data_IF_881875013238
#
_entry.id   IF_881875013238
#
_cell.length_a   1.000
_cell.length_b   1.000
_cell.length_c   1.000
_cell.angle_alpha   90.00
_cell.angle_beta   90.00
_cell.angle_gamma   90.00
#
_symmetry.space_group_name_H-M   'P 1'
#
loop_
_entity.id
_entity.type
_entity.pdbx_description
1 polymer ?
#
# COMPACT_ATOMS: atom_id res chain seq x y z
N UNK A 1 17.10 21.69 28.56
CA UNK A 1 17.20 22.42 27.79
C UNK A 1 16.96 21.10 26.44
N UNK A 2 15.77 20.92 26.50
CA UNK A 2 15.55 19.78 24.82
C UNK A 2 15.79 20.45 23.88
N UNK A 3 17.01 19.89 23.22
CA UNK A 3 16.88 20.49 21.91
C UNK A 3 15.70 19.69 20.39
N UNK A 4 14.84 20.72 20.32
CA UNK A 4 13.93 20.10 19.88
C UNK A 4 14.72 19.92 18.03
N UNK A 5 14.21 18.64 17.46
CA UNK A 5 14.75 18.21 16.17
C UNK A 5 14.15 19.22 15.34
N UNK A 6 14.45 19.59 14.57
CA UNK A 6 13.76 20.99 13.40
C UNK A 6 13.43 20.60 11.90
N UNK A 7 14.43 19.00 11.41
CA UNK A 7 13.91 18.63 10.41
C UNK A 7 14.18 16.68 10.55
N UNK A 8 13.37 16.13 9.76
CA UNK A 8 14.08 15.18 9.58
C UNK A 8 14.10 14.86 8.16
N UNK A 9 15.14 14.18 7.50
CA UNK A 9 15.47 13.93 6.06
C UNK A 9 15.73 12.50 5.96
N UNK A 10 15.02 11.53 4.84
CA UNK A 10 14.91 10.09 4.13
C UNK A 10 15.83 10.64 3.14
N UNK A 11 16.96 9.70 3.02
CA UNK A 11 17.45 9.49 1.57
C UNK A 11 17.79 7.94 1.31
N UNK A 12 17.35 7.72 0.40
CA UNK A 12 17.55 6.17 -0.66
C UNK A 12 18.68 6.12 -1.29
N UNK A 13 20.17 5.54 -1.01
CA UNK A 13 20.89 5.77 -1.47
C UNK A 13 21.10 3.92 -1.64
N UNK A 14 22.00 3.73 -3.13
CA UNK A 14 22.96 2.59 -3.42
C UNK A 14 23.89 2.42 -3.32
N UNK A 15 24.31 1.74 -2.83
CA UNK A 15 25.62 1.06 -2.66
C UNK A 15 26.37 0.03 -3.84
N UNK A 16 27.60 -0.37 -3.93
CA UNK A 16 28.43 -0.96 -4.62
C UNK A 16 28.66 -2.02 -4.27
N UNK A 17 28.17 -2.12 -3.26
CA UNK A 17 28.37 -4.12 -2.16
C UNK A 17 27.72 -4.67 -2.41
N UNK A 18 27.60 -6.12 -2.74
CA UNK A 18 26.99 -7.17 -2.77
C UNK A 18 26.26 -7.62 -1.67
N UNK A 19 24.85 -7.27 -1.80
CA UNK A 19 23.50 -7.54 -0.94
C UNK A 19 24.12 -8.94 -0.15
N UNK A 20 23.61 -9.18 1.05
CA UNK A 20 23.91 -10.56 1.80
C UNK A 20 22.70 -11.06 2.37
N UNK A 21 21.98 -11.99 2.15
CA UNK A 21 20.80 -12.20 2.90
C UNK A 21 20.65 -11.75 4.86
N UNK A 22 22.15 -11.96 5.06
CA UNK A 22 22.27 -11.41 6.29
C UNK A 22 21.68 -10.22 7.19
N UNK A 23 21.40 -9.16 5.65
CA UNK A 23 21.27 -7.86 6.30
C UNK A 23 19.28 -7.68 6.16
N UNK A 24 18.88 -8.82 5.33
CA UNK A 24 17.44 -9.24 6.38
C UNK A 24 16.92 -8.86 8.23
N UNK A 25 18.06 -9.29 8.53
CA UNK A 25 17.87 -9.55 10.11
C UNK A 25 18.65 -8.14 10.53
N UNK A 26 18.08 -6.95 11.21
CA UNK A 26 18.77 -5.77 11.49
C UNK A 26 19.48 -6.10 13.23
N UNK A 27 19.52 -7.44 13.74
CA UNK A 27 20.30 -7.72 14.86
C UNK A 27 21.96 -8.77 14.27
N UNK A 28 21.67 -8.65 13.03
CA UNK A 28 22.44 -9.32 12.48
C UNK A 28 24.00 -8.91 12.73
N UNK A 29 25.03 -9.34 13.16
CA UNK A 29 26.73 -8.65 12.92
C UNK A 29 26.95 -8.07 11.88
N UNK A 30 26.30 -8.71 10.33
CA UNK A 30 26.67 -8.10 9.35
C UNK A 30 25.75 -6.48 9.05
N UNK A 31 24.60 -6.36 9.48
CA UNK A 31 23.86 -5.46 9.19
C UNK A 31 23.96 -4.49 10.06
N UNK A 32 24.57 -5.03 11.49
CA UNK A 32 25.16 -3.75 12.26
C UNK A 32 26.47 -3.21 12.21
N UNK A 33 27.19 -3.46 11.34
CA UNK A 33 28.57 -3.42 10.96
C UNK A 33 28.78 -2.45 9.60
N UNK A 34 27.67 -3.18 8.59
CA UNK A 34 27.08 -2.25 7.44
C UNK A 34 26.59 -1.04 7.71
N UNK A 35 25.06 -0.92 8.52
CA UNK A 35 24.71 0.41 9.06
C UNK A 35 25.40 1.55 10.20
N UNK A 36 26.68 1.01 11.00
CA UNK A 36 27.43 1.67 11.35
C UNK A 36 28.62 2.09 10.66
N UNK A 37 28.62 1.99 9.25
CA UNK A 37 29.81 2.29 8.74
C UNK A 37 28.87 3.20 7.40
N UNK A 38 27.88 3.14 7.13
CA UNK A 38 26.88 4.09 6.44
C UNK A 38 26.94 5.33 7.23
N UNK A 39 26.42 4.78 8.46
CA UNK A 39 26.00 6.19 9.30
C UNK A 39 27.28 7.40 9.92
N UNK A 40 28.49 6.55 10.02
CA UNK A 40 29.75 7.07 10.48
C UNK A 40 29.87 8.22 8.61
N UNK A 41 29.65 7.41 7.55
CA UNK A 41 30.10 8.56 6.23
C UNK A 41 28.89 9.32 6.04
N UNK A 42 27.52 9.48 6.86
CA UNK A 42 27.14 10.35 6.35
C UNK A 42 27.34 11.37 7.54
N UNK A 43 27.34 11.06 8.40
CA UNK A 43 27.57 11.69 9.72
C UNK A 43 28.79 12.95 9.10
N UNK A 44 30.19 11.94 9.21
CA UNK A 44 31.44 13.19 9.11
C UNK A 44 31.08 13.95 7.53
N UNK A 45 29.82 13.99 6.31
CA UNK A 45 29.53 14.43 5.54
C UNK A 45 28.74 15.72 5.89
N UNK A 46 28.38 15.41 7.09
CA UNK A 46 27.60 17.17 7.59
C UNK A 46 28.71 17.63 8.94
N UNK A 47 29.61 17.55 8.61
CA UNK A 47 30.79 18.32 9.86
C UNK A 47 30.30 19.86 9.37
N UNK A 48 30.22 19.98 8.23
CA UNK A 48 30.40 21.27 7.33
C UNK A 48 28.73 21.96 7.05
N UNK A 49 28.06 21.05 7.62
CA UNK A 49 26.39 22.02 7.44
C UNK A 49 25.85 22.30 8.92
N UNK A 50 25.58 23.13 8.78
CA UNK A 50 24.72 23.46 10.18
C UNK A 50 24.23 22.72 11.21
N UNK A 51 24.12 22.96 12.85
CA UNK A 51 23.84 22.24 13.66
C UNK A 51 24.64 20.79 13.61
N UNK A 52 23.29 19.90 14.05
CA UNK A 52 23.76 18.61 14.33
C UNK A 52 23.06 17.53 13.64
N UNK A 53 23.66 16.76 12.74
CA UNK A 53 22.81 15.40 12.26
C UNK A 53 23.29 14.40 12.60
N UNK A 54 22.29 13.90 12.82
CA UNK A 54 22.58 12.14 13.28
C UNK A 54 21.89 11.28 12.67
N UNK A 55 22.37 10.56 11.59
CA UNK A 55 22.16 9.58 10.94
C UNK A 55 21.30 8.01 11.41
N UNK A 56 20.84 7.84 11.08
CA UNK A 56 20.13 6.40 11.42
C UNK A 56 19.47 5.44 10.10
N UNK A 57 20.21 4.48 9.71
CA UNK A 57 20.09 3.40 9.22
C UNK A 57 18.86 2.46 9.34
N UNK A 58 17.83 2.56 8.79
CA UNK A 58 16.45 2.64 8.37
C UNK A 58 16.33 0.97 7.59
N UNK A 59 16.43 0.99 6.38
CA UNK A 59 16.63 -0.39 5.82
C UNK A 59 18.15 -0.57 4.87
N UNK A 60 18.20 -1.67 4.69
CA UNK A 60 19.30 -2.37 3.79
C UNK A 60 18.56 -3.60 3.27
N UNK A 61 18.35 -3.24 1.67
CA UNK A 61 17.49 -3.95 0.90
C UNK A 61 18.11 -4.18 -0.33
N UNK A 62 17.90 -5.77 -1.42
CA UNK A 62 18.53 -5.54 -2.68
C UNK A 62 18.33 -4.85 -3.20
N UNK A 63 18.73 -3.85 -4.24
CA UNK A 63 18.55 -2.87 -5.15
C UNK A 63 17.33 -3.33 -6.10
N UNK A 64 16.18 -2.84 -6.31
CA UNK A 64 15.47 -3.69 -7.44
C UNK A 64 15.83 -3.32 -8.51
N UNK A 65 16.80 -2.62 -9.31
CA UNK A 65 17.51 -2.60 -10.37
C UNK A 65 18.27 -3.59 -10.85
N UNK A 66 18.67 -3.86 -10.05
CA UNK A 66 20.01 -5.21 -10.73
C UNK A 66 20.15 -6.36 -9.38
N UNK A 67 19.36 -6.24 -8.97
CA UNK A 67 18.95 -7.60 -7.49
C UNK A 67 20.60 -7.87 -6.86
N UNK A 68 21.72 -7.37 -7.33
CA UNK A 68 22.89 -7.53 -6.60
C UNK A 68 23.44 -6.11 -5.48
N UNK A 69 23.09 -4.97 -6.00
CA UNK A 69 23.61 -3.57 -5.07
C UNK A 69 22.64 -3.50 -3.78
N UNK A 70 23.07 -2.85 -2.44
CA UNK A 70 22.72 -2.41 -1.91
C UNK A 70 21.83 -0.88 -1.82
N UNK A 71 20.54 -1.24 -1.66
CA UNK A 71 19.52 -0.19 -1.23
C UNK A 71 19.75 0.28 0.13
N UNK A 72 19.93 1.29 0.63
CA UNK A 72 19.84 1.84 1.86
C UNK A 72 19.24 2.63 2.31
N UNK A 73 17.95 2.90 2.81
CA UNK A 73 17.49 3.91 3.83
C UNK A 73 18.25 4.28 5.02
N UNK A 74 18.06 5.78 5.10
CA UNK A 74 18.79 6.29 5.85
C UNK A 74 17.70 7.67 6.63
N UNK A 75 17.78 7.49 7.50
CA UNK A 75 16.78 8.79 8.07
C UNK A 75 18.05 10.24 8.85
N UNK A 76 18.32 11.26 8.63
CA UNK A 76 18.85 12.22 9.23
C UNK A 76 18.48 12.79 10.06
N UNK A 77 18.49 13.32 11.27
CA UNK A 77 17.83 13.88 12.50
C UNK A 77 18.34 15.37 12.43
N UNK A 78 18.15 16.66 12.37
CA UNK A 78 18.45 17.83 12.14
C UNK A 78 18.33 18.57 13.31
N UNK A 79 19.37 19.29 13.72
CA UNK A 79 18.41 19.68 15.19
C UNK A 79 19.82 21.50 15.00
N UNK A 80 18.79 22.65 15.03
CA UNK A 80 19.77 23.41 14.91
C UNK A 80 20.05 24.07 13.39
N UNK A 81 19.48 23.25 12.53
CA UNK A 81 19.15 23.66 11.27
C UNK A 81 18.34 22.84 10.34
N UNK A 82 17.73 23.73 9.21
CA UNK A 82 16.42 23.29 8.90
C UNK A 82 16.36 23.18 7.09
N UNK A 83 17.12 23.84 6.63
CA UNK A 83 17.23 23.93 5.44
C UNK A 83 17.70 22.78 4.53
N UNK A 84 16.66 22.28 4.24
CA UNK A 84 16.62 21.09 3.57
C UNK A 84 17.88 20.70 2.10
N UNK A 85 17.75 21.65 1.78
CA UNK A 85 18.68 22.13 0.12
C UNK A 85 20.30 21.76 1.23
N UNK A 86 20.53 22.07 2.15
CA UNK A 86 22.19 22.30 2.78
C UNK A 86 22.33 20.50 2.92
N UNK A 87 21.29 20.13 3.55
CA UNK A 87 20.92 18.81 4.00
C UNK A 87 21.36 17.85 3.06
N UNK A 88 20.26 17.71 2.17
CA UNK A 88 20.53 17.29 0.48
C UNK A 88 22.07 17.12 -0.13
N UNK A 89 22.23 18.88 -0.28
CA UNK A 89 23.46 18.84 -1.32
C UNK A 89 24.56 18.30 -0.33
N UNK A 90 25.11 18.64 0.62
CA UNK A 90 26.01 17.17 1.34
C UNK A 90 26.43 16.29 0.80
N UNK A 91 25.24 15.27 0.56
CA UNK A 91 25.10 14.24 0.05
C UNK A 91 24.94 14.23 -1.43
N UNK A 92 24.55 14.56 -1.81
CA UNK A 92 24.10 14.41 -2.98
C UNK A 92 25.90 14.66 -4.17
N UNK A 93 26.17 15.86 -3.67
CA UNK A 93 26.95 16.39 -4.18
C UNK A 93 28.47 14.83 -4.35
N UNK A 94 29.13 14.65 -3.05
CA UNK A 94 29.69 13.36 -2.91
C UNK A 94 29.15 12.30 -3.74
N UNK A 95 27.72 11.96 -3.87
CA UNK A 95 27.55 10.69 -4.38
C UNK A 95 28.04 10.91 -6.27
N UNK A 96 27.47 12.38 -6.48
CA UNK A 96 28.03 12.54 -7.83
C UNK A 96 29.00 12.64 -8.47
N UNK A 97 29.72 13.54 -7.78
CA UNK A 97 31.08 14.01 -8.00
C UNK A 97 31.86 13.05 -7.66
N UNK A 98 31.76 12.37 -6.58
CA UNK A 98 33.32 11.47 -5.97
C UNK A 98 32.63 9.67 -5.88
N UNK A 99 31.44 9.89 -6.39
CA UNK A 99 30.72 8.31 -6.39
C UNK A 99 31.07 7.77 -4.70
N UNK A 100 31.35 8.65 -3.65
CA UNK A 100 31.82 8.10 -3.01
C UNK A 100 31.11 9.05 -1.53
N UNK A 101 30.23 8.79 -0.60
CA UNK A 101 30.87 8.96 0.99
C UNK A 101 31.12 8.49 2.30
N UNK A 102 32.22 9.34 2.78
CA UNK A 102 33.12 8.71 3.72
C UNK A 102 34.53 7.37 2.97
N UNK A 103 34.34 6.28 3.08
CA UNK A 103 34.96 4.84 2.61
C UNK A 103 34.05 4.40 1.47
N UNK A 104 32.59 4.23 1.60
CA UNK A 104 31.77 3.60 0.91
C UNK A 104 31.28 4.24 -0.47
N UNK A 105 31.76 3.32 -1.71
CA UNK A 105 31.12 3.76 -2.92
C UNK A 105 29.73 3.67 -3.18
N UNK A 106 28.90 4.42 -4.22
CA UNK A 106 27.42 5.01 -4.02
C UNK A 106 27.23 4.39 -6.33
N UNK A 107 26.35 4.66 -6.41
CA UNK A 107 26.08 4.43 -7.49
C UNK A 107 25.31 6.14 -7.33
N UNK A 108 25.29 6.26 -8.48
CA UNK A 108 24.29 7.90 -8.48
C UNK A 108 22.85 7.54 -9.05
N UNK A 109 22.39 6.37 -9.40
CA UNK A 109 21.58 5.30 -9.58
C UNK A 109 20.67 5.31 -8.33
N UNK A 110 19.38 5.80 -8.22
CA UNK A 110 18.54 5.46 -7.19
C UNK A 110 19.00 6.77 -6.32
N UNK A 111 19.47 7.79 -6.20
CA UNK A 111 19.23 8.57 -5.60
C UNK A 111 17.79 9.63 -4.64
N UNK A 112 17.05 9.07 -3.52
CA UNK A 112 16.03 10.18 -3.37
C UNK A 112 16.24 10.52 -1.83
N UNK A 113 15.51 11.67 -2.15
CA UNK A 113 16.12 12.42 -1.01
C UNK A 113 14.35 12.98 -0.73
N UNK A 114 13.93 12.77 0.76
CA UNK A 114 12.99 13.64 1.51
C UNK A 114 13.00 14.15 2.43
N UNK A 115 12.02 15.50 3.07
CA UNK A 115 12.43 16.27 3.81
C UNK A 115 10.69 15.74 5.25
N UNK A 116 10.67 16.04 6.09
CA UNK A 116 9.68 15.19 7.04
C UNK A 116 9.90 16.61 7.72
N UNK A 117 9.08 17.65 7.18
CA UNK A 117 8.79 19.09 7.76
C UNK A 117 8.35 18.43 9.52
N UNK A 118 8.43 19.43 10.74
CA UNK A 118 8.13 19.32 11.72
C UNK A 118 6.61 19.52 12.06
N UNK A 119 5.93 19.91 11.03
CA UNK A 119 4.48 20.24 10.77
C UNK A 119 3.67 19.75 10.27
N UNK A 120 4.45 18.65 8.99
CA UNK A 120 3.03 17.82 8.65
C UNK A 120 2.48 16.99 9.41
N UNK A 121 1.05 16.98 9.20
CA UNK A 121 0.88 15.82 9.50
C UNK A 121 0.91 14.65 8.83
N UNK A 122 0.99 13.73 9.02
CA UNK A 122 1.08 12.42 8.70
C UNK A 122 0.14 11.92 7.76
N UNK A 123 -0.37 12.59 6.42
CA UNK A 123 -1.25 12.81 6.07
C UNK A 123 -2.16 13.38 6.81
N UNK A 124 -3.64 13.89 6.35
CA UNK A 124 -5.04 14.29 6.99
C UNK A 124 -5.42 12.51 7.70
N UNK A 125 -6.19 12.89 8.47
CA UNK A 125 -7.06 11.30 9.07
C UNK A 125 -7.44 10.58 8.12
N UNK A 126 -7.87 11.10 6.94
CA UNK A 126 -8.50 10.71 6.08
C UNK A 126 -7.19 10.19 4.85
N UNK A 127 -6.42 10.38 4.58
CA UNK A 127 -5.12 10.11 4.12
C UNK A 127 -3.99 9.04 4.39
N UNK A 128 -3.57 7.92 3.82
CA UNK A 128 -2.43 7.26 3.95
C UNK A 128 -1.09 7.87 3.39
N UNK A 129 0.10 7.77 3.80
CA UNK A 129 1.16 7.61 3.05
C UNK A 129 2.00 7.02 2.20
N UNK A 130 2.16 7.50 1.11
CA UNK A 130 2.85 6.52 -0.03
C UNK A 130 4.65 6.59 0.66
N UNK A 131 5.03 5.26 0.62
CA UNK A 131 6.57 4.78 0.64
C UNK A 131 7.80 6.40 -0.52
N UNK A 132 6.59 6.88 -1.66
CA UNK A 132 7.45 8.02 -2.11
C UNK A 132 7.06 9.22 -1.37
N UNK A 133 6.23 9.16 -0.79
CA UNK A 133 6.04 10.12 -0.15
C UNK A 133 4.83 11.07 0.08
N UNK A 134 4.22 11.41 -1.13
CA UNK A 134 2.85 11.72 -1.82
C UNK A 134 1.93 11.16 -0.20
N UNK A 135 0.71 12.00 -0.27
CA UNK A 135 -0.47 11.51 0.44
C UNK A 135 -1.56 10.94 -0.79
N UNK A 136 -2.12 9.81 -0.68
CA UNK A 136 -3.56 9.36 -1.30
C UNK A 136 -4.27 9.31 -0.35
N UNK A 137 -5.76 9.38 -0.41
CA UNK A 137 -7.18 9.05 0.40
C UNK A 137 -6.84 7.35 1.15
N UNK A 138 -7.17 7.42 1.99
CA UNK A 138 -6.78 6.18 3.10
C UNK A 138 -7.19 4.81 2.47
N UNK A 139 -8.57 5.05 1.67
CA UNK A 139 -9.02 4.08 0.97
C UNK A 139 -8.60 3.71 -0.43
N UNK A 140 -7.49 4.37 -0.44
CA UNK A 140 -6.85 3.97 -2.02
C UNK A 140 -5.49 2.84 -0.88
N UNK A 141 -5.87 2.48 -0.17
CA UNK A 141 -4.89 1.44 0.81
C UNK A 141 -5.27 -0.06 0.16
N UNK A 142 -4.82 -1.27 -0.63
CA UNK A 142 -4.98 -2.12 -1.35
C UNK A 142 -6.11 -1.95 -2.12
N UNK A 143 -6.52 -1.22 -2.95
CA UNK A 143 -7.99 -0.70 -3.14
C UNK A 143 -7.69 -1.41 -5.22
N UNK A 144 -6.33 -1.78 -5.27
CA UNK A 144 -6.18 -2.29 -6.43
C UNK A 144 -5.37 -1.29 -7.68
N UNK A 145 -5.87 -0.37 -7.21
CA UNK A 145 -5.35 0.83 -8.23
C UNK A 145 -4.10 1.34 -7.52
N UNK A 146 -3.24 2.01 -8.44
CA UNK A 146 -1.89 2.83 -8.30
C UNK A 146 -2.17 3.97 -8.16
N UNK A 147 -2.94 4.33 -6.83
CA UNK A 147 -2.84 6.04 -6.32
C UNK A 147 -1.37 6.60 -6.31
N UNK A 148 -0.39 5.57 -5.49
CA UNK A 148 1.11 5.66 -4.83
C UNK A 148 1.27 5.82 -6.23
N UNK A 149 2.48 7.04 -6.14
CA UNK A 149 3.19 6.42 -7.60
C UNK A 149 4.39 5.92 -7.71
N UNK A 150 4.37 4.86 -6.33
CA UNK A 150 5.60 3.76 -6.44
C UNK A 150 4.62 2.73 -5.99
N UNK A 151 3.65 2.79 -6.38
CA UNK A 151 2.78 1.47 -5.81
C UNK A 151 2.46 0.72 -4.37
N UNK A 152 2.98 1.84 -3.18
CA UNK A 152 3.71 1.45 -2.11
C UNK A 152 1.53 1.50 -1.15
N UNK A 153 0.86 1.79 -1.57
CA UNK A 153 -0.39 1.95 -1.77
C UNK A 153 -1.34 0.16 -2.13
N UNK A 154 -0.41 -0.33 -2.75
CA UNK A 154 -0.61 -1.88 -2.44
C UNK A 154 0.30 -3.06 -2.14
N UNK A 155 1.15 -2.85 -1.68
CA UNK A 155 2.13 -3.39 -0.70
C UNK A 155 1.82 -4.16 0.35
N UNK A 156 2.21 -4.87 0.58
CA UNK A 156 2.10 -5.54 2.46
C UNK A 156 0.55 -5.84 2.45
N UNK A 157 -0.60 -5.97 1.57
CA UNK A 157 -1.77 -6.34 1.60
C UNK A 157 -1.54 -7.57 2.46
N UNK A 158 -2.32 -7.77 3.56
CA UNK A 158 -2.91 -9.18 4.57
C UNK A 158 -4.24 -9.43 3.61
N UNK A 159 -4.73 -11.03 3.72
CA UNK A 159 -5.89 -11.32 2.88
C UNK A 159 -6.88 -10.99 3.60
N UNK A 160 -7.36 -10.45 4.87
CA UNK A 160 -7.80 -9.43 5.53
C UNK A 160 -7.91 -8.15 5.41
N UNK A 161 -6.95 -7.52 4.90
CA UNK A 161 -7.10 -5.95 4.74
C UNK A 161 -7.90 -5.42 3.60
N UNK A 162 -8.96 -6.46 2.76
CA UNK A 162 -9.68 -6.30 1.87
C UNK A 162 -10.87 -6.95 2.02
N UNK A 163 -11.24 -7.28 3.74
CA UNK A 163 -12.37 -8.13 4.00
C UNK A 163 -13.74 -6.78 3.68
N UNK A 164 -14.35 -6.92 3.22
CA UNK A 164 -15.84 -6.78 2.57
C UNK A 164 -16.24 -5.82 4.08
N UNK A 165 -16.77 -4.57 4.00
CA UNK A 165 -17.41 -4.39 5.61
C UNK A 165 -18.47 -5.95 5.65
N UNK A 166 -19.26 -5.70 6.93
CA UNK A 166 -20.17 -6.37 7.62
C UNK A 166 -21.72 -6.40 6.67
N UNK A 167 -21.77 -6.72 5.45
CA UNK A 167 -23.33 -6.80 4.98
C UNK A 167 -22.71 -7.15 3.30
N UNK A 168 -21.45 -6.86 2.90
CA UNK A 168 -21.19 -6.74 1.67
C UNK A 168 -20.28 -8.28 1.38
N UNK A 169 -20.74 -8.72 0.13
CA UNK A 169 -19.93 -9.95 -0.85
C UNK A 169 -18.77 -9.17 -1.17
N UNK A 170 -17.71 -10.18 -1.40
CA UNK A 170 -16.95 -10.21 -2.27
C UNK A 170 -16.51 -10.97 -3.36
N UNK A 171 -16.74 -10.09 -4.73
CA UNK A 171 -16.28 -10.49 -6.10
C UNK A 171 -14.95 -11.26 -6.08
N UNK A 172 -13.57 -10.37 -6.54
CA UNK A 172 -11.96 -11.01 -6.54
C UNK A 172 -11.44 -10.55 -5.00
N UNK A 173 -10.29 -9.97 -5.63
CA UNK A 173 -9.14 -9.63 -4.34
C UNK A 173 -9.43 -8.58 -4.40
N UNK A 174 -10.16 -7.76 -5.03
CA UNK A 174 -10.65 -6.03 -4.08
C UNK A 174 -11.50 -5.39 -4.47
N UNK A 175 -12.65 -6.11 -5.01
CA UNK A 175 -14.39 -5.79 -5.37
C UNK A 175 -15.10 -6.02 -4.34
N UNK A 176 -16.16 -4.89 -3.27
CA UNK A 176 -16.80 -5.35 -2.37
C UNK A 176 -18.47 -4.97 -3.31
N UNK A 177 -19.33 -5.78 -2.89
CA UNK A 177 -20.31 -5.16 -3.42
C UNK A 177 -21.44 -5.21 -2.04
N UNK A 178 -22.46 -4.64 -1.90
CA UNK A 178 -23.58 -5.03 -0.84
C UNK A 178 -24.17 -6.68 -0.90
N UNK A 179 -24.47 -7.40 -0.39
CA UNK A 179 -24.74 -8.54 0.05
C UNK A 179 -26.20 -8.18 -0.81
N UNK A 180 -27.18 -7.79 -1.16
CA UNK A 180 -28.44 -7.35 -1.49
C UNK A 180 -28.06 -7.49 -3.63
N UNK A 181 -26.57 -7.21 -3.63
CA UNK A 181 -26.60 -6.94 -5.47
C UNK A 181 -26.01 -8.64 -5.30
N UNK A 182 -25.65 -9.59 -4.52
CA UNK A 182 -25.67 -10.77 -4.90
C UNK A 182 -26.36 -11.93 -5.97
N UNK A 183 -26.46 -12.17 -6.70
CA UNK A 183 -27.77 -12.62 -7.48
C UNK A 183 -29.09 -12.53 -7.88
N UNK A 184 -28.55 -10.72 -7.73
CA UNK A 184 -29.49 -9.81 -8.49
C UNK A 184 -29.62 -9.97 -9.71
N UNK A 185 -29.19 -11.23 -10.88
CA UNK A 185 -29.45 -10.98 -12.11
C UNK A 185 -28.76 -10.36 -13.26
N UNK A 186 -27.69 -9.57 -12.19
CA UNK A 186 -27.18 -8.12 -13.09
C UNK A 186 -25.43 -8.63 -12.96
N UNK A 187 -24.54 -8.80 -13.67
CA UNK A 187 -23.04 -8.77 -13.29
C UNK A 187 -22.46 -7.56 -12.68
N UNK A 188 -22.63 -7.02 -11.64
CA UNK A 188 -22.42 -6.38 -10.61
C UNK A 188 -20.75 -6.49 -10.37
N UNK A 189 -20.29 -7.71 -10.10
CA UNK A 189 -19.00 -8.05 -10.53
C UNK A 189 -17.74 -8.06 -11.53
N UNK A 190 -17.23 -8.19 -11.56
CA UNK A 190 -15.94 -8.09 -12.92
C UNK A 190 -15.76 -9.29 -13.62
N UNK A 191 -15.71 -10.36 -12.80
CA UNK A 191 -15.24 -11.46 -12.61
C UNK A 191 -16.13 -12.77 -12.66
N UNK A 192 -17.69 -11.99 -12.71
CA UNK A 192 -18.93 -12.63 -12.39
C UNK A 192 -19.40 -13.16 -11.13
N UNK A 193 -18.37 -13.49 -10.17
CA UNK A 193 -18.49 -13.98 -9.07
C UNK A 193 -19.90 -14.01 -8.36
N UNK A 194 -20.65 -12.45 -8.00
CA UNK A 194 -21.85 -12.22 -7.77
C UNK A 194 -22.65 -13.27 -7.73
N UNK A 195 -22.86 -13.34 -9.95
CA UNK A 195 -23.98 -14.55 -10.26
C UNK A 195 -23.22 -15.79 -10.21
N UNK A 196 -22.34 -16.12 -10.18
CA UNK A 196 -21.61 -17.66 -10.22
C UNK A 196 -22.31 -17.71 -8.73
N UNK A 197 -22.59 -19.59 -8.71
CA UNK A 197 -22.66 -19.84 -7.79
C UNK A 197 -23.98 -19.33 -6.97
N UNK A 198 -24.73 -19.17 -7.44
CA UNK A 198 -25.93 -18.53 -6.29
C UNK A 198 -27.00 -20.09 -6.35
N UNK A 199 -26.59 -20.92 -5.48
CA UNK A 199 -26.73 -21.87 -4.96
C UNK A 199 -27.54 -21.56 -3.14
N UNK A 200 -27.51 -20.32 -2.78
CA UNK A 200 -28.07 -19.76 -2.06
C UNK A 200 -29.65 -19.78 -1.72
N UNK A 201 -29.96 -21.66 -1.60
CA UNK A 201 -31.41 -21.46 -0.74
C UNK A 201 -31.86 -20.07 -0.40
N UNK A 202 -33.16 -19.92 -1.71
CA UNK A 202 -33.92 -18.90 -1.39
C UNK A 202 -34.30 -18.75 0.32
N UNK A 203 -34.71 -17.56 1.02
CA UNK A 203 -35.17 -17.51 2.35
C UNK A 203 -36.40 -18.31 2.17
N UNK A 204 -37.26 -18.62 3.31
CA UNK A 204 -38.49 -19.55 3.16
C UNK A 204 -39.74 -18.67 2.85
N UNK A 205 -39.32 -17.20 2.81
CA UNK A 205 -40.74 -16.69 2.08
C UNK A 205 -40.25 -16.16 0.63
N UNK A 206 -39.05 -16.80 -0.18
CA UNK A 206 -38.76 -16.57 -1.46
C UNK A 206 -39.00 -17.70 -2.03
N UNK A 207 -39.50 -17.58 -3.87
CA UNK A 207 -39.45 -18.36 -4.60
C UNK A 207 -38.47 -18.53 -5.41
N UNK A 208 -37.75 -19.67 -5.74
CA UNK A 208 -36.80 -19.64 -6.72
C UNK A 208 -36.78 -19.58 -7.99
N UNK A 209 -37.01 -18.88 -9.40
CA UNK A 209 -36.55 -18.90 -10.75
C UNK A 209 -35.53 -19.88 -11.15
N UNK A 210 -35.95 -20.72 -11.86
CA UNK A 210 -35.53 -21.27 -13.11
C UNK A 210 -33.66 -21.06 -13.48
N UNK A 211 -33.53 -19.61 -13.94
CA UNK A 211 -32.40 -18.55 -13.75
C UNK A 211 -32.03 -18.40 -12.40
N UNK A 212 -32.02 -18.97 -11.35
CA UNK A 212 -31.36 -18.72 -9.91
C UNK A 212 -32.36 -17.47 -9.03
N UNK A 213 -32.78 -16.58 -9.99
CA UNK A 213 -33.60 -15.29 -9.06
C UNK A 213 -34.12 -15.97 -8.26
N UNK A 214 -34.49 -14.83 -6.96
CA UNK A 214 -35.39 -15.20 -5.56
C UNK A 214 -36.42 -14.10 -5.84
N UNK A 215 -37.44 -14.44 -5.65
CA UNK A 215 -38.77 -13.38 -5.83
C UNK A 215 -39.52 -13.60 -4.36
N UNK A 216 -40.31 -12.59 -3.93
CA UNK A 216 -41.05 -12.97 -2.54
C UNK A 216 -42.45 -13.88 -3.09
N UNK A 217 -42.63 -14.83 -2.17
CA UNK A 217 -43.48 -16.52 -2.49
C UNK A 217 -44.77 -15.43 -3.18
N UNK A 218 -45.36 -14.51 -2.71
CA UNK A 218 -46.11 -13.51 -2.60
C UNK A 218 -46.56 -12.95 -4.59
N UNK A 219 -45.45 -13.40 -5.40
CA UNK A 219 -45.22 -13.16 -6.83
C UNK A 219 -45.07 -14.15 -7.47
N UNK A 220 -45.13 -15.35 -6.49
CA UNK A 220 -45.59 -16.67 -7.53
C UNK A 220 -46.60 -16.28 -7.29
N UNK A 221 -46.98 -16.87 -9.28
CA UNK A 221 -48.28 -17.00 -9.46
C UNK A 221 -49.32 -16.12 -9.95
N UNK A 222 -48.82 -14.60 -9.53
CA UNK A 222 -49.01 -13.15 -9.29
C UNK A 222 -49.62 -13.00 -10.80
N UNK A 223 -49.31 -13.50 -11.42
CA UNK A 223 -50.09 -13.05 -12.96
C UNK A 223 -49.22 -12.25 -13.73
N UNK A 224 -47.79 -11.59 -12.87
CA UNK A 224 -47.21 -10.79 -13.46
C UNK A 224 -45.63 -11.58 -13.84
N UNK A 225 -44.80 -11.48 -14.88
CA UNK A 225 -43.07 -11.70 -15.26
C UNK A 225 -42.27 -11.33 -14.01
N UNK A 226 -42.01 -12.03 -13.64
CA UNK A 226 -40.86 -11.49 -12.58
C UNK A 226 -40.10 -12.25 -12.65
N UNK A 227 -39.79 -13.52 -12.64
CA UNK A 227 -38.48 -14.10 -13.30
C UNK A 227 -37.93 -14.01 -14.49
N UNK A 228 -36.93 -13.43 -14.83
CA UNK A 228 -36.57 -13.13 -16.37
C UNK A 228 -36.71 -14.18 -17.18
N UNK A 229 -36.70 -15.47 -17.08
CA UNK A 229 -37.63 -16.74 -17.70
C UNK A 229 -38.54 -17.31 -17.23
N UNK A 230 -39.59 -16.19 -16.74
CA UNK A 230 -41.23 -16.30 -16.60
C UNK A 230 -41.80 -17.76 -15.85
N UNK A 231 -40.70 -18.23 -14.73
CA UNK A 231 -40.45 -18.96 -14.22
C UNK A 231 -41.51 -19.15 -12.93
N UNK A 232 -41.49 -18.39 -12.80
CA UNK A 232 -42.68 -17.70 -11.64
C UNK A 232 -43.84 -17.95 -11.65
N UNK A 233 -44.18 -17.84 -13.39
CA UNK A 233 -45.72 -18.48 -14.10
C UNK A 233 -46.25 -19.36 -14.66
N UNK A 234 -45.33 -20.13 -14.18
CA UNK A 234 -45.32 -21.63 -14.65
C UNK A 234 -45.68 -22.52 -13.70
N UNK A 235 -46.58 -23.33 -14.00
CA UNK A 235 -47.32 -24.66 -13.46
C UNK A 235 -47.42 -23.99 -12.06
N UNK A 236 -48.36 -23.04 -11.92
CA UNK A 236 -49.58 -22.42 -11.16
C UNK A 236 -50.63 -23.64 -11.11
N UNK A 237 -50.96 -24.10 -10.27
CA UNK A 237 -52.05 -24.67 -9.85
C UNK A 237 -53.09 -23.68 -9.71
N UNK A 238 -54.29 -23.30 -10.47
CA UNK A 238 -54.85 -21.76 -10.85
C UNK A 238 -55.07 -22.43 -9.45
N UNK A 239 -55.00 -20.93 -8.47
CA UNK A 239 -56.36 -20.88 -7.46
C UNK A 239 -57.38 -20.30 -7.96
N UNK A 240 -58.15 -21.70 -7.91
CA UNK A 240 -59.63 -21.58 -8.21
C UNK A 240 -59.92 -20.25 -7.21
N UNK A 241 -60.92 -19.57 -7.96
CA UNK A 241 -61.56 -18.76 -7.21
C UNK A 241 -62.03 -18.96 -5.65
#
# INVERSE_FOLDING_TARGET
MYSQVEGVYRFAVTLMEPYMADYQDRNSPAFQDLAQRIKRSFEQTFENVPGTQTANVISIEASKTDGFSILATVDVDSTGYSEAEGIRSAIYDKISRDHRVGNLTFLPDNFSFREFGASQPRCDQNHMQCLSGECVPADSRCDGKQDCPDNSDEEGCSEREGECAVGEFKCDIRRCIPVDQLCDGKPDCSDLSDEQNCQRQCTSDEFRCNTGQCIPLSQQCDGAAQCSDNSDEVNCQSKSA
#
